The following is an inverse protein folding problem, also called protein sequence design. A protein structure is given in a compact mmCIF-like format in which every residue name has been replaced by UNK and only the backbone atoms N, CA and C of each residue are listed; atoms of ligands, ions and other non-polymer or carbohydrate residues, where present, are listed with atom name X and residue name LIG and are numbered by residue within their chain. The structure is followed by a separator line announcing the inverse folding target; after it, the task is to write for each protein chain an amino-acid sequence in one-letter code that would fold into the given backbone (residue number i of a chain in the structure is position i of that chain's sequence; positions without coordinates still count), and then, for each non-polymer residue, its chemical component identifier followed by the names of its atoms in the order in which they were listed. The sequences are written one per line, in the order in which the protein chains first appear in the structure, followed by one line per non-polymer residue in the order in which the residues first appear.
data_IF_037857689188
#
_entry.id   IF_037857689188
#
_cell.length_a   1.000
_cell.length_b   1.000
_cell.length_c   1.000
_cell.angle_alpha   90.00
_cell.angle_beta   90.00
_cell.angle_gamma   90.00
#
_symmetry.space_group_name_H-M   'P 1'
#
loop_
_entity.id
_entity.type
_entity.pdbx_description
1 polymer ?
#
# COMPACT_ATOMS: atom_id res chain seq x y z
N UNK A 1 -36.28 -24.72 -10.61
CA UNK A 1 -35.31 -23.82 -10.84
C UNK A 1 -34.61 -24.12 -9.68
N UNK A 2 -33.27 -24.82 -9.57
CA UNK A 2 -31.99 -24.58 -8.90
C UNK A 2 -30.97 -25.67 -9.80
N UNK A 3 -29.81 -25.14 -10.37
CA UNK A 3 -28.90 -25.01 -10.86
C UNK A 3 -27.28 -25.10 -9.82
N UNK A 4 -27.52 -26.05 -8.88
CA UNK A 4 -26.00 -26.23 -7.71
C UNK A 4 -25.11 -25.81 -8.65
N UNK A 5 -23.94 -25.09 -8.80
CA UNK A 5 -22.69 -25.04 -9.45
C UNK A 5 -21.58 -25.97 -8.43
N UNK A 6 -21.62 -26.75 -8.94
CA UNK A 6 -20.31 -27.77 -8.29
C UNK A 6 -19.13 -26.78 -8.37
N UNK A 7 -18.34 -26.51 -7.95
CA UNK A 7 -16.75 -26.49 -7.54
C UNK A 7 -16.25 -27.20 -7.65
N UNK A 8 -15.43 -27.71 -9.02
CA UNK A 8 -14.64 -28.55 -9.38
C UNK A 8 -13.70 -28.54 -10.49
N UNK A 9 -12.25 -28.70 -10.00
CA UNK A 9 -10.84 -28.87 -10.90
C UNK A 9 -10.87 -27.66 -11.95
N UNK A 10 -9.85 -27.26 -10.71
CA UNK A 10 -8.61 -26.22 -11.26
C UNK A 10 -7.15 -26.88 -10.73
N UNK A 11 -7.35 -27.30 -9.40
CA UNK A 11 -5.93 -27.82 -8.82
C UNK A 11 -5.46 -28.69 -9.39
N UNK A 12 -5.94 -29.90 -10.52
CA UNK A 12 -5.71 -30.69 -11.11
C UNK A 12 -4.73 -30.26 -12.56
N UNK A 13 -5.48 -29.50 -13.50
CA UNK A 13 -4.90 -28.54 -14.33
C UNK A 13 -4.38 -27.47 -14.27
N UNK A 14 -3.90 -27.20 -13.15
CA UNK A 14 -2.88 -26.40 -12.12
C UNK A 14 -1.68 -26.87 -11.97
N UNK A 15 -1.87 -28.26 -11.42
CA UNK A 15 -0.68 -29.20 -11.64
C UNK A 15 -0.35 -29.59 -12.57
N UNK A 16 -0.84 -30.40 -13.88
CA UNK A 16 -0.43 -30.36 -14.98
C UNK A 16 -0.49 -29.49 -15.56
N UNK A 17 0.02 -27.98 -15.42
CA UNK A 17 0.15 -27.03 -16.17
C UNK A 17 1.67 -26.97 -15.74
N UNK A 18 2.33 -26.95 -14.08
CA UNK A 18 2.98 -26.68 -13.49
C UNK A 18 4.50 -28.00 -14.24
N UNK A 19 3.75 -29.45 -14.27
CA UNK A 19 4.72 -30.41 -14.28
C UNK A 19 5.10 -30.30 -15.67
N UNK A 20 4.32 -29.83 -16.72
CA UNK A 20 4.47 -29.98 -18.23
C UNK A 20 5.43 -28.57 -18.50
N UNK A 21 5.51 -27.50 -18.11
CA UNK A 21 6.14 -26.44 -17.87
C UNK A 21 7.44 -26.70 -17.40
N UNK A 22 7.62 -27.95 -16.11
CA UNK A 22 9.14 -28.22 -15.81
C UNK A 22 9.66 -29.37 -16.64
N UNK A 23 9.19 -29.32 -17.41
CA UNK A 23 9.74 -30.68 -18.63
C UNK A 23 10.07 -29.88 -19.74
N UNK A 24 10.00 -28.54 -19.90
CA UNK A 24 10.42 -28.17 -21.29
C UNK A 24 11.93 -27.51 -21.16
N UNK A 25 12.61 -28.14 -22.85
CA UNK A 25 14.06 -28.17 -21.99
C UNK A 25 14.65 -26.19 -22.10
N UNK A 26 13.52 -25.42 -22.55
CA UNK A 26 13.54 -24.13 -22.46
C UNK A 26 12.71 -23.00 -20.90
N UNK A 27 12.42 -24.08 -19.88
CA UNK A 27 12.34 -23.45 -18.86
C UNK A 27 13.51 -22.91 -18.02
N UNK A 28 13.35 -21.42 -18.04
CA UNK A 28 14.24 -20.75 -17.66
C UNK A 28 13.82 -20.27 -15.98
N UNK A 29 14.67 -20.76 -14.80
CA UNK A 29 14.25 -21.43 -13.69
C UNK A 29 14.05 -19.91 -13.70
N UNK A 30 13.33 -19.44 -12.57
CA UNK A 30 13.14 -18.35 -12.01
C UNK A 30 14.02 -18.04 -10.87
N UNK A 31 14.79 -17.91 -10.13
CA UNK A 31 15.42 -18.21 -8.74
C UNK A 31 14.17 -17.65 -7.73
N UNK A 32 14.24 -18.53 -7.07
CA UNK A 32 13.23 -18.03 -5.50
C UNK A 32 13.87 -16.88 -5.34
N UNK A 33 12.75 -15.89 -5.23
CA UNK A 33 13.02 -14.61 -4.46
C UNK A 33 14.01 -14.62 -2.93
N UNK A 34 15.36 -14.26 -2.88
CA UNK A 34 16.13 -14.09 -2.01
C UNK A 34 15.57 -13.45 -0.98
N UNK A 35 15.77 -13.41 0.29
CA UNK A 35 14.69 -13.18 1.76
C UNK A 35 14.58 -11.65 1.49
N UNK A 36 15.93 -11.08 1.19
CA UNK A 36 16.10 -9.69 0.74
C UNK A 36 14.94 -8.85 -0.27
N UNK A 37 14.89 -9.73 -1.49
CA UNK A 37 13.97 -9.26 -1.98
C UNK A 37 12.34 -9.46 -1.88
N UNK A 38 12.00 -10.60 -0.85
CA UNK A 38 10.87 -10.72 -0.60
C UNK A 38 10.52 -10.04 0.65
N UNK A 39 11.34 -9.62 1.42
CA UNK A 39 11.23 -8.28 2.70
C UNK A 39 11.36 -6.86 1.89
N UNK A 40 11.46 -6.72 0.77
CA UNK A 40 11.64 -5.40 -0.17
C UNK A 40 10.10 -5.30 -0.37
N UNK A 41 9.33 -6.54 -1.44
CA UNK A 41 8.58 -6.57 -1.66
C UNK A 41 7.37 -6.53 -0.45
N UNK A 42 7.39 -6.59 0.99
CA UNK A 42 6.56 -6.45 1.83
C UNK A 42 6.26 -5.34 1.75
N UNK A 43 7.51 -4.69 2.31
CA UNK A 43 7.66 -3.24 2.62
C UNK A 43 7.08 -2.20 1.62
N UNK A 44 6.90 -2.46 0.47
CA UNK A 44 6.65 -1.85 -0.47
C UNK A 44 4.38 -2.01 -1.03
N UNK A 45 4.52 -3.46 -0.37
CA UNK A 45 2.63 -3.74 -0.36
C UNK A 45 2.11 -3.16 0.88
N UNK A 46 3.17 -3.37 1.94
CA UNK A 46 2.89 -2.70 2.70
C UNK A 46 2.60 -0.99 3.09
N UNK A 47 3.26 -0.36 2.16
CA UNK A 47 3.36 1.36 2.09
C UNK A 47 1.64 1.33 0.84
N UNK A 48 1.98 0.71 0.10
CA UNK A 48 0.63 0.56 -0.98
C UNK A 48 -0.71 0.64 0.16
N UNK A 49 -1.37 -0.74 0.84
CA UNK A 49 -2.10 -0.79 2.00
C UNK A 49 -2.04 0.68 3.01
N UNK A 50 -1.75 1.25 3.44
CA UNK A 50 -1.16 2.40 4.28
C UNK A 50 -1.67 3.50 3.22
N UNK A 51 -1.34 3.81 1.99
CA UNK A 51 -1.64 5.35 0.88
C UNK A 51 -3.08 4.76 0.60
N UNK A 52 -4.17 3.74 0.41
CA UNK A 52 -4.99 3.35 0.39
C UNK A 52 -5.87 3.41 1.80
N UNK A 53 -5.71 3.01 2.59
CA UNK A 53 -6.49 2.98 4.04
C UNK A 53 -6.26 4.75 4.56
N UNK A 54 -5.15 5.97 3.92
CA UNK A 54 -5.27 7.11 4.21
C UNK A 54 -6.36 7.56 3.77
N UNK A 55 -6.14 7.05 1.87
CA UNK A 55 -7.06 7.85 0.97
C UNK A 55 -8.43 7.46 0.95
N UNK A 56 -9.23 6.22 2.37
CA UNK A 56 -10.59 6.34 2.76
C UNK A 56 -10.70 7.10 3.52
N UNK A 57 -9.70 7.54 4.86
CA UNK A 57 -9.98 8.09 5.85
C UNK A 57 -10.31 9.78 5.42
N UNK A 58 -9.49 10.03 4.19
CA UNK A 58 -9.58 11.32 3.76
C UNK A 58 -11.15 11.46 3.10
N UNK A 59 -11.14 10.59 2.56
CA UNK A 59 -12.90 10.43 1.73
C UNK A 59 -13.82 10.39 2.92
N UNK A 60 -13.75 9.55 3.68
CA UNK A 60 -14.99 9.62 4.47
C UNK A 60 -14.80 10.92 5.31
N UNK A 61 -13.89 11.63 6.04
CA UNK A 61 -13.77 12.87 6.21
C UNK A 61 -14.33 13.81 6.18
N UNK A 62 -14.17 13.77 4.16
CA UNK A 62 -15.10 14.49 3.43
C UNK A 62 -16.27 14.65 3.10
N UNK A 63 -16.65 12.99 3.66
CA UNK A 63 -17.99 12.63 3.06
C UNK A 63 -19.01 13.03 4.63
N UNK A 64 -18.54 13.09 5.52
CA UNK A 64 -19.26 13.32 6.95
C UNK A 64 -19.49 15.26 6.64
N UNK A 65 -17.98 15.48 6.46
CA UNK A 65 -18.23 17.02 6.31
C UNK A 65 -19.23 18.10 5.56
N UNK A 66 -19.33 16.87 4.21
CA UNK A 66 -19.90 17.19 3.23
C UNK A 66 -21.80 16.93 3.83
N UNK A 67 -22.10 16.28 4.77
CA UNK A 67 -23.54 16.09 5.01
C UNK A 67 -23.91 16.93 5.73
N UNK A 68 -22.82 18.10 6.27
CA UNK A 68 -23.24 19.23 7.18
C UNK A 68 -22.97 20.62 6.36
N UNK A 69 -22.76 20.29 5.20
CA UNK A 69 -22.68 21.60 3.98
C UNK A 69 -21.40 21.72 3.61
N UNK A 70 -20.70 21.57 4.33
CA UNK A 70 -19.08 22.09 4.15
C UNK A 70 -18.23 21.05 2.82
N UNK A 71 -18.33 21.67 1.85
CA UNK A 71 -17.60 21.44 0.14
C UNK A 71 -16.33 21.86 0.09
N UNK A 72 -15.56 20.03 0.20
CA UNK A 72 -14.41 20.30 -0.09
C UNK A 72 -13.59 19.87 -1.68
N UNK A 73 -12.85 20.39 -2.61
CA UNK A 73 -12.93 18.88 -3.72
C UNK A 73 -11.49 18.12 -3.46
N UNK A 74 -11.88 16.85 -4.18
CA UNK A 74 -11.63 15.71 -3.81
C UNK A 74 -9.54 15.85 -3.80
N UNK A 75 -9.42 14.73 -2.99
CA UNK A 75 -7.69 14.16 -2.79
C UNK A 75 -6.95 14.80 -1.73
N UNK A 76 -6.01 14.45 -1.19
CA UNK A 76 -5.72 14.55 -0.23
C UNK A 76 -4.93 15.70 -0.07
N UNK A 77 -4.34 16.70 -1.25
CA UNK A 77 -4.07 17.71 -0.66
C UNK A 77 -5.17 18.85 -0.02
N UNK A 78 -6.04 18.75 -0.10
CA UNK A 78 -7.09 19.37 0.68
C UNK A 78 -7.59 18.79 1.87
N UNK A 79 -6.97 17.76 2.47
CA UNK A 79 -6.40 17.78 3.66
C UNK A 79 -6.52 18.68 4.75
N UNK A 80 -6.03 19.87 4.59
CA UNK A 80 -5.43 21.04 5.67
C UNK A 80 -6.78 21.61 5.65
N UNK A 81 -7.29 22.04 4.83
CA UNK A 81 -8.64 22.59 4.92
C UNK A 81 -9.62 22.15 5.57
N UNK A 82 -10.10 20.52 5.25
CA UNK A 82 -10.59 19.99 6.45
C UNK A 82 -10.78 19.54 7.51
N UNK A 83 -9.24 19.78 8.14
CA UNK A 83 -9.27 20.01 9.13
C UNK A 83 -9.43 21.47 10.20
N UNK A 84 -9.01 22.12 9.02
CA UNK A 84 -9.40 23.71 9.77
C UNK A 84 -11.05 23.91 10.05
N UNK A 85 -11.76 22.65 9.37
CA UNK A 85 -13.59 22.72 9.44
C UNK A 85 -13.36 22.26 10.52
N UNK A 86 -12.91 21.38 11.28
CA UNK A 86 -12.55 20.24 12.32
C UNK A 86 -12.71 21.07 13.31
N UNK A 87 -11.35 21.91 13.47
CA UNK A 87 -11.01 22.63 14.13
C UNK A 87 -11.38 24.08 14.83
N UNK A 88 -12.14 24.11 13.46
CA UNK A 88 -13.08 26.11 14.30
C UNK A 88 -14.22 25.81 14.76
N UNK A 89 -13.93 26.63 16.49
CA UNK A 89 -15.16 26.00 17.07
C UNK A 89 -16.56 27.01 16.63
N UNK A 90 -16.22 27.65 15.50
CA UNK A 90 -17.35 28.57 15.13
C UNK A 90 -17.88 28.11 14.12
N UNK A 91 -17.64 26.93 13.28
CA UNK A 91 -18.35 26.02 12.48
C UNK A 91 -19.66 25.18 13.02
N UNK A 92 -20.57 25.18 12.42
CA UNK A 92 -22.25 24.60 12.71
C UNK A 92 -21.85 23.35 12.36
N UNK A 93 -21.32 22.52 13.14
CA UNK A 93 -20.45 21.12 13.36
C UNK A 93 -21.49 20.36 15.13
N UNK A 94 -21.98 19.64 14.79
CA UNK A 94 -22.41 18.57 16.30
C UNK A 94 -21.14 18.41 16.91
N UNK A 95 -21.05 18.43 18.14
CA UNK A 95 -20.25 18.28 19.07
C UNK A 95 -19.37 16.56 18.57
N UNK A 96 -20.75 15.89 18.79
CA UNK A 96 -20.19 14.28 18.57
C UNK A 96 -19.83 14.03 16.87
N UNK A 97 -19.76 14.68 15.98
CA UNK A 97 -19.43 14.67 14.49
C UNK A 97 -18.03 15.58 14.62
N UNK A 98 -17.93 16.13 15.15
CA UNK A 98 -16.45 16.70 15.61
C UNK A 98 -15.68 16.06 16.42
N UNK A 99 -16.09 15.30 17.44
CA UNK A 99 -14.99 14.15 17.91
C UNK A 99 -14.83 12.92 16.73
N UNK A 100 -15.86 12.42 16.55
CA UNK A 100 -15.46 11.36 15.00
C UNK A 100 -14.54 11.82 13.86
N UNK A 101 -14.98 13.17 13.46
CA UNK A 101 -14.03 13.78 12.51
C UNK A 101 -12.47 14.17 13.22
N UNK A 102 -12.32 14.42 14.42
CA UNK A 102 -10.99 14.13 14.99
C UNK A 102 -10.04 13.14 14.76
N UNK A 103 -11.33 12.28 15.43
CA UNK A 103 -11.00 10.86 15.31
C UNK A 103 -10.14 10.41 14.26
N UNK A 104 -11.09 10.62 13.14
CA UNK A 104 -10.13 10.28 11.75
C UNK A 104 -9.17 10.78 11.33
N UNK A 105 -8.56 12.22 11.56
CA UNK A 105 -7.83 13.42 11.30
C UNK A 105 -6.71 12.03 12.06
N UNK A 106 -6.81 12.48 13.59
CA UNK A 106 -5.82 11.62 14.23
C UNK A 106 -5.18 10.21 13.67
N UNK A 107 -5.84 9.41 12.84
CA UNK A 107 -5.63 8.00 11.89
C UNK A 107 -5.02 8.47 10.72
N UNK A 108 -5.24 9.57 10.10
CA UNK A 108 -4.38 9.78 9.11
C UNK A 108 -3.47 10.38 9.23
N UNK A 109 -2.91 10.88 10.40
CA UNK A 109 -1.97 11.17 11.12
C UNK A 109 -0.95 10.33 11.27
N UNK A 110 -1.59 9.59 11.68
CA UNK A 110 -0.80 8.17 12.44
C UNK A 110 -0.34 7.81 10.70
N UNK A 111 -0.86 7.57 9.88
CA UNK A 111 -0.67 6.42 8.88
C UNK A 111 0.22 7.56 8.14
N UNK A 112 0.01 8.87 8.07
CA UNK A 112 1.14 9.88 6.83
C UNK A 112 2.51 9.67 8.25
N UNK A 113 2.80 9.55 9.04
CA UNK A 113 3.89 9.08 9.60
C UNK A 113 4.82 8.05 9.60
N UNK A 114 3.79 6.36 9.56
CA UNK A 114 4.13 5.34 9.30
C UNK A 114 4.54 5.50 7.93
N UNK A 115 3.73 6.28 6.62
CA UNK A 115 4.16 5.95 5.65
C UNK A 115 5.85 6.97 4.97
N UNK A 116 6.00 8.17 5.63
CA UNK A 116 7.61 8.27 5.88
C UNK A 116 8.36 7.57 6.66
N UNK A 117 8.00 6.75 7.79
CA UNK A 117 8.90 6.12 8.44
C UNK A 117 9.15 4.87 6.94
N UNK A 118 8.45 4.58 6.47
CA UNK A 118 8.59 3.31 5.55
C UNK A 118 9.26 3.92 4.27
N UNK A 119 8.84 5.32 3.66
CA UNK A 119 9.35 6.04 2.87
C UNK A 119 10.88 6.00 3.33
N UNK A 120 11.65 6.34 4.49
CA UNK A 120 12.90 6.15 4.94
C UNK A 120 13.63 4.76 4.73
N UNK A 121 12.58 3.80 5.19
CA UNK A 121 13.52 2.58 5.06
C UNK A 121 13.55 2.15 3.06
N UNK A 122 12.22 2.26 2.25
CA UNK A 122 12.70 1.86 1.21
C UNK A 122 14.18 2.77 0.78
N UNK A 123 14.08 4.44 1.06
CA UNK A 123 15.32 5.01 0.31
C UNK A 123 16.43 4.24 0.68
N UNK A 124 16.61 3.88 2.06
CA UNK A 124 17.58 3.29 2.32
C UNK A 124 18.22 1.78 1.44
N UNK A 125 17.24 0.73 1.57
CA UNK A 125 17.36 -0.17 0.45
C UNK A 125 17.83 -0.13 -0.71
N UNK A 126 17.03 1.77 -1.31
CA UNK A 126 17.64 1.36 -2.87
C UNK A 126 18.88 1.90 -2.64
N UNK A 127 19.36 2.71 -1.78
CA UNK A 127 21.10 3.17 -1.54
C UNK A 127 21.80 1.72 -1.44
N UNK A 128 21.41 1.13 -0.65
CA UNK A 128 22.44 -0.47 -0.39
C UNK A 128 22.31 -1.13 -1.82
N UNK A 129 21.47 -1.02 -2.27
CA UNK A 129 21.13 -1.93 -3.68
C UNK A 129 22.75 -1.38 -4.22
N UNK A 130 22.13 0.27 -4.65
CA UNK A 130 23.04 0.52 -5.64
C UNK A 130 24.75 0.61 -5.27
N UNK A 131 25.18 0.86 -4.37
CA UNK A 131 26.23 0.43 -3.38
C UNK A 131 26.82 -0.77 -3.49
N UNK A 132 26.04 -1.74 -3.22
CA UNK A 132 26.37 -3.15 -3.46
C UNK A 132 26.55 -3.37 -5.61
N UNK A 133 25.33 -2.89 -6.47
CA UNK A 133 25.75 -2.85 -7.75
C UNK A 133 27.23 -2.53 -7.76
N UNK A 134 27.46 -0.94 -7.05
CA UNK A 134 28.41 -0.66 -7.94
C UNK A 134 30.14 -1.23 -7.36
N UNK A 135 29.63 -1.71 -6.01
CA UNK A 135 30.83 -2.92 -5.99
C UNK A 135 30.78 -4.02 -6.69
N UNK A 136 29.91 -4.44 -6.90
CA UNK A 136 30.36 -6.00 -8.02
C UNK A 136 30.43 -5.29 -9.04
N UNK A 137 30.47 -4.17 -9.56
CA UNK A 137 31.27 -3.56 -11.00
C UNK A 137 32.44 -3.10 -10.89
N UNK A 138 33.71 -3.54 -9.56
CA UNK A 138 34.75 -3.23 -9.96
C UNK A 138 35.19 -4.39 -10.39
N UNK A 139 36.18 -3.71 -11.40
CA UNK A 139 37.32 -4.60 -12.05
C UNK A 139 37.90 -5.58 -11.65
N UNK A 140 38.17 -7.06 -10.51
CA UNK A 140 39.29 -7.18 -9.63
C UNK A 140 38.18 -8.29 -8.64
N UNK A 141 37.43 -8.61 -8.62
CA UNK A 141 37.14 -9.92 -7.79
C UNK A 141 36.10 -10.83 -8.92
N UNK A 142 36.69 -11.55 -9.82
CA UNK A 142 35.46 -12.60 -10.48
C UNK A 142 34.48 -13.34 -9.71
N UNK A 143 33.82 -13.96 -10.68
CA UNK A 143 32.66 -14.74 -10.61
C UNK A 143 32.89 -15.73 -9.80
N UNK A 144 32.49 -16.48 -8.65
CA UNK A 144 31.88 -17.59 -8.17
C UNK A 144 30.37 -17.41 -8.21
#
# INVERSE_FOLDING_TARGET
MHRGRQPEKNDVADAEAIVEAAQRPTMRFVEPKTKEQQSRAIVFRTREQFVNQRTELVNALRAHLYEFGYVAPQGIGHLPRLAEIVEDESADLPDLVRDVCSALLDQIDQLSSRLAALKKTMDTLSKQAATSRRLQTMPGVGPI
#
